data_IF_966245072779
#
_entry.id   IF_966245072779
#
_cell.length_a   1.000
_cell.length_b   1.000
_cell.length_c   1.000
_cell.angle_alpha   90.00
_cell.angle_beta   90.00
_cell.angle_gamma   90.00
#
_symmetry.space_group_name_H-M   'P 1'
#
loop_
_entity.id
_entity.type
_entity.pdbx_description
1 polymer ?
#
# COMPACT_ATOMS: atom_id res chain seq x y z
N UNK A 1 30.86 -49.14 -25.34
CA UNK A 1 31.03 -49.01 -24.00
C UNK A 1 29.59 -48.10 -23.29
N UNK A 2 28.56 -48.22 -23.23
CA UNK A 2 27.60 -48.07 -23.02
C UNK A 2 27.50 -46.77 -21.54
N UNK A 3 27.77 -45.45 -20.96
CA UNK A 3 28.06 -45.14 -20.14
C UNK A 3 26.35 -44.52 -19.55
N UNK A 4 25.91 -45.12 -18.94
CA UNK A 4 24.43 -45.26 -18.23
C UNK A 4 24.94 -43.73 -17.68
N UNK A 5 23.62 -43.28 -18.55
CA UNK A 5 22.76 -41.26 -17.96
C UNK A 5 22.71 -41.39 -16.30
N UNK A 6 23.17 -41.99 -15.21
CA UNK A 6 22.08 -41.83 -14.44
C UNK A 6 22.37 -39.98 -13.95
N UNK A 7 20.76 -39.78 -14.14
CA UNK A 7 20.61 -38.89 -13.50
C UNK A 7 20.03 -38.94 -12.24
N UNK A 8 21.20 -38.86 -11.69
CA UNK A 8 20.79 -39.03 -9.87
C UNK A 8 20.35 -37.39 -9.47
N UNK A 9 18.61 -37.44 -9.46
CA UNK A 9 18.51 -36.77 -8.48
C UNK A 9 19.53 -36.76 -7.04
N UNK A 10 19.88 -35.77 -6.66
CA UNK A 10 20.82 -35.67 -5.35
C UNK A 10 19.54 -35.57 -4.76
N UNK A 11 19.34 -36.89 -3.76
CA UNK A 11 18.86 -36.74 -2.41
C UNK A 11 19.36 -35.44 -1.93
N UNK A 12 18.11 -34.72 -1.31
CA UNK A 12 18.08 -33.68 -0.26
C UNK A 12 18.72 -33.87 1.11
N UNK A 13 19.22 -33.43 1.14
CA UNK A 13 20.14 -33.38 2.44
C UNK A 13 20.16 -32.12 3.42
N UNK A 14 19.65 -32.17 4.70
CA UNK A 14 19.72 -31.07 5.45
C UNK A 14 20.93 -30.84 5.95
N UNK A 15 22.23 -30.96 5.99
CA UNK A 15 23.42 -31.06 6.63
C UNK A 15 23.35 -30.37 5.58
N UNK A 16 23.39 -30.68 4.33
CA UNK A 16 24.21 -29.41 3.28
C UNK A 16 23.54 -28.18 2.85
N UNK A 17 22.13 -28.45 3.28
CA UNK A 17 21.17 -27.01 3.48
C UNK A 17 21.79 -26.19 4.38
N UNK A 18 21.79 -26.93 5.93
CA UNK A 18 22.24 -26.26 6.60
C UNK A 18 23.72 -25.25 6.67
N UNK A 19 24.82 -26.03 5.66
CA UNK A 19 26.01 -25.35 5.67
C UNK A 19 25.78 -24.52 4.84
N UNK A 20 24.66 -24.50 3.65
CA UNK A 20 24.79 -23.43 2.65
C UNK A 20 23.58 -21.76 3.55
N UNK A 21 23.12 -22.57 4.55
CA UNK A 21 22.18 -21.52 5.04
C UNK A 21 23.56 -20.68 6.05
N UNK A 22 24.32 -21.39 6.83
CA UNK A 22 25.32 -20.44 7.41
C UNK A 22 26.07 -19.34 6.58
N UNK A 23 26.33 -20.08 5.31
CA UNK A 23 27.29 -19.42 4.76
C UNK A 23 26.99 -17.94 3.79
N UNK A 24 25.05 -18.10 3.46
CA UNK A 24 24.57 -17.05 3.25
C UNK A 24 24.74 -15.88 4.73
N UNK A 25 24.63 -16.61 5.86
CA UNK A 25 24.48 -15.66 6.93
C UNK A 25 25.54 -14.97 7.03
N UNK A 26 27.13 -15.35 7.20
CA UNK A 26 28.27 -15.08 6.83
C UNK A 26 28.32 -14.01 5.81
N UNK A 27 27.79 -14.55 4.95
CA UNK A 27 27.94 -13.30 3.93
C UNK A 27 27.35 -12.33 3.90
N UNK A 28 25.90 -12.35 4.34
CA UNK A 28 24.99 -11.23 4.84
C UNK A 28 25.87 -9.92 6.15
N UNK A 29 25.81 -10.96 7.20
CA UNK A 29 26.66 -10.15 8.45
C UNK A 29 27.95 -9.28 7.20
N UNK A 30 28.48 -9.47 5.94
CA UNK A 30 29.65 -8.47 5.53
C UNK A 30 29.33 -7.97 4.47
N UNK A 31 27.52 -7.57 4.36
CA UNK A 31 26.96 -7.03 3.37
C UNK A 31 26.04 -6.08 4.15
N UNK A 32 26.17 -4.79 3.91
CA UNK A 32 25.41 -3.92 4.67
C UNK A 32 23.93 -3.51 3.65
N UNK A 33 24.13 -4.22 2.39
CA UNK A 33 23.07 -3.31 1.50
C UNK A 33 22.02 -4.40 1.64
N UNK A 34 22.23 -5.99 1.81
CA UNK A 34 20.83 -6.63 2.40
C UNK A 34 20.26 -5.50 3.52
N UNK A 35 20.77 -5.68 4.20
CA UNK A 35 20.48 -4.91 5.59
C UNK A 35 19.44 -3.16 5.53
N UNK A 36 20.34 -2.69 4.72
CA UNK A 36 20.25 -1.15 4.53
C UNK A 36 18.60 -1.25 3.53
N UNK A 37 18.02 -2.54 2.38
CA UNK A 37 17.30 -2.46 1.82
C UNK A 37 16.11 -3.36 2.65
N UNK A 38 16.72 -4.31 3.34
CA UNK A 38 15.90 -5.25 3.92
C UNK A 38 15.04 -4.79 5.08
N UNK A 39 15.51 -3.97 6.26
CA UNK A 39 15.25 -3.05 7.51
C UNK A 39 15.39 -1.81 7.37
N UNK A 40 16.28 -1.28 6.92
CA UNK A 40 16.39 0.32 6.99
C UNK A 40 15.25 0.69 6.05
N UNK A 41 15.23 0.75 5.04
CA UNK A 41 14.32 0.98 3.91
C UNK A 41 12.88 0.67 4.12
N UNK A 42 12.19 -0.16 4.84
CA UNK A 42 10.74 -0.07 5.10
C UNK A 42 10.35 0.74 6.15
N UNK A 43 11.30 1.01 7.29
CA UNK A 43 11.39 1.87 8.21
C UNK A 43 10.91 2.96 8.01
N UNK A 44 11.90 3.66 6.84
CA UNK A 44 12.36 5.31 6.98
C UNK A 44 11.44 5.15 5.65
N UNK A 45 10.34 4.65 4.78
CA UNK A 45 9.31 4.56 4.31
C UNK A 45 8.23 4.78 4.85
N UNK A 46 7.94 3.84 5.77
CA UNK A 46 7.17 4.15 6.63
C UNK A 46 7.17 4.59 7.40
N UNK A 47 7.99 5.25 7.97
CA UNK A 47 8.34 7.22 8.24
C UNK A 47 7.99 7.96 7.83
N UNK A 48 7.81 8.39 6.51
CA UNK A 48 8.91 9.33 5.63
C UNK A 48 6.98 9.44 5.10
N UNK A 49 6.31 8.17 4.73
CA UNK A 49 4.78 8.09 4.05
C UNK A 49 3.69 8.27 5.18
N UNK A 50 4.47 7.62 6.67
CA UNK A 50 3.28 7.82 7.59
C UNK A 50 2.94 9.40 8.11
N UNK A 51 3.97 10.03 8.28
CA UNK A 51 4.00 11.65 8.75
C UNK A 51 3.68 12.29 6.99
N UNK A 52 4.40 12.09 6.29
CA UNK A 52 4.30 13.17 5.00
C UNK A 52 2.88 12.94 4.24
N UNK A 53 1.97 11.57 3.94
CA UNK A 53 0.82 11.75 3.13
C UNK A 53 -0.35 11.15 4.16
N UNK A 54 -0.50 12.73 4.89
CA UNK A 54 -2.05 12.72 5.66
C UNK A 54 -3.32 13.10 4.66
N UNK A 55 -4.26 12.23 4.35
CA UNK A 55 -5.35 12.61 4.05
C UNK A 55 -5.92 13.79 4.97
N UNK A 56 -5.67 13.92 6.19
CA UNK A 56 -6.62 14.57 7.30
C UNK A 56 -6.66 15.83 6.94
N UNK A 57 -7.46 16.79 6.36
CA UNK A 57 -7.67 17.92 6.29
C UNK A 57 -7.73 18.97 7.69
N UNK A 58 -6.60 19.10 8.09
CA UNK A 58 -6.71 20.33 9.17
C UNK A 58 -6.62 21.51 8.54
N UNK A 59 -7.35 22.74 9.33
CA UNK A 59 -7.65 23.92 8.54
C UNK A 59 -7.88 24.28 6.99
N UNK A 60 -9.01 23.74 7.03
CA UNK A 60 -9.34 23.59 5.27
C UNK A 60 -9.91 25.18 4.96
N UNK A 61 -9.51 26.08 4.43
CA UNK A 61 -9.80 27.16 4.42
C UNK A 61 -10.64 27.32 3.30
N UNK A 62 -11.95 28.17 4.31
CA UNK A 62 -13.28 27.50 4.04
C UNK A 62 -13.88 29.55 3.66
N UNK A 63 -14.10 29.52 2.56
CA UNK A 63 -14.78 31.12 2.53
C UNK A 63 -16.73 31.09 2.47
N UNK A 64 -16.96 31.75 3.44
CA UNK A 64 -18.25 32.15 4.06
C UNK A 64 -19.09 32.84 3.59
N UNK A 65 -19.91 33.00 2.87
CA UNK A 65 -20.57 34.56 2.32
C UNK A 65 -21.80 34.13 2.42
N UNK A 66 -21.94 35.39 3.63
CA UNK A 66 -23.06 35.64 4.33
C UNK A 66 -24.04 36.74 3.46
N UNK A 67 -25.00 35.74 2.46
CA UNK A 67 -25.67 37.53 1.87
C UNK A 67 -27.00 37.81 2.50
N UNK A 68 -27.32 37.22 3.58
CA UNK A 68 -28.50 37.57 4.64
C UNK A 68 -27.64 37.76 5.91
N UNK A 69 -28.47 38.53 6.83
CA UNK A 69 -27.76 38.39 8.55
C UNK A 69 -28.89 38.32 9.57
N UNK A 70 -29.35 37.06 9.43
CA UNK A 70 -30.29 36.56 10.06
C UNK A 70 -29.71 35.85 11.38
N UNK A 71 -30.08 35.42 12.25
CA UNK A 71 -29.19 34.63 13.51
C UNK A 71 -29.22 32.68 13.27
N UNK A 72 -30.40 32.83 12.09
CA UNK A 72 -29.54 31.06 11.96
C UNK A 72 -28.28 31.06 10.74
N UNK A 73 -28.14 32.30 9.90
CA UNK A 73 -27.22 32.21 9.01
C UNK A 73 -25.99 32.83 9.40
N UNK A 74 -25.97 33.76 10.48
CA UNK A 74 -24.93 33.70 11.47
C UNK A 74 -24.50 32.58 12.41
N UNK A 75 -25.02 31.78 12.83
CA UNK A 75 -25.30 30.71 13.68
C UNK A 75 -24.06 29.32 12.77
N UNK A 76 -24.77 29.31 11.51
CA UNK A 76 -24.29 28.38 10.64
C UNK A 76 -22.39 28.82 10.32
N UNK A 77 -22.34 30.13 10.17
CA UNK A 77 -21.03 30.79 9.92
C UNK A 77 -20.24 30.42 11.54
N UNK A 78 -20.47 30.83 12.52
CA UNK A 78 -19.66 30.73 13.87
C UNK A 78 -19.81 28.98 14.05
N UNK A 79 -20.56 27.94 13.46
CA UNK A 79 -20.39 26.61 13.62
C UNK A 79 -19.22 26.50 12.97
N UNK A 80 -18.85 27.02 11.95
CA UNK A 80 -17.77 26.57 11.11
C UNK A 80 -16.54 27.38 11.79
N UNK A 81 -16.54 28.18 11.67
CA UNK A 81 -15.37 29.18 12.59
C UNK A 81 -14.85 28.38 14.35
N UNK A 82 -15.85 28.05 14.57
CA UNK A 82 -15.49 27.37 15.85
C UNK A 82 -15.03 25.97 15.99
N UNK A 83 -15.09 25.34 14.38
CA UNK A 83 -14.62 24.04 14.43
C UNK A 83 -13.11 24.30 14.01
N UNK A 84 -12.20 23.61 14.70
CA UNK A 84 -10.51 23.38 14.48
C UNK A 84 -10.30 22.39 13.05
N UNK A 85 -11.51 21.95 12.34
CA UNK A 85 -11.30 21.51 11.38
C UNK A 85 -11.08 22.34 9.96
N UNK A 86 -11.81 23.89 10.30
CA UNK A 86 -12.17 24.48 9.08
C UNK A 86 -11.30 25.69 9.37
N UNK A 87 -10.30 26.51 8.74
CA UNK A 87 -9.99 28.12 8.58
C UNK A 87 -10.75 28.92 7.89
N UNK A 88 -12.23 29.17 8.74
CA UNK A 88 -13.23 29.84 7.72
C UNK A 88 -13.24 31.38 8.11
N UNK A 89 -13.25 31.85 6.20
CA UNK A 89 -13.68 33.27 6.94
C UNK A 89 -14.76 33.97 5.93
N UNK A 90 -15.17 34.61 6.61
CA UNK A 90 -16.22 35.78 6.91
C UNK A 90 -15.95 36.54 5.38
N UNK A 91 -17.13 36.31 4.52
CA UNK A 91 -17.54 37.10 3.35
C UNK A 91 -19.05 37.98 3.34
N UNK A 92 -19.27 39.28 2.82
CA UNK A 92 -20.98 39.94 2.75
C UNK A 92 -20.77 39.70 1.69
N UNK A 93 -19.98 39.38 0.22
CA UNK A 93 -20.38 39.69 -0.89
C UNK A 93 -19.68 38.63 -1.18
N UNK A 94 -20.00 37.68 -2.63
CA UNK A 94 -19.58 36.99 -3.32
C UNK A 94 -18.48 36.93 -4.06
N UNK A 95 -18.09 38.24 -4.80
CA UNK A 95 -16.45 39.18 -5.33
C UNK A 95 -15.46 38.62 -4.41
N UNK A 96 -15.53 39.47 -3.37
CA UNK A 96 -14.63 38.94 -2.85
C UNK A 96 -14.14 37.42 -2.51
N UNK A 97 -14.96 37.00 -2.41
CA UNK A 97 -14.65 35.23 -2.05
C UNK A 97 -14.17 34.68 -3.50
N UNK A 98 -14.81 34.82 -4.23
CA UNK A 98 -14.37 34.22 -5.85
C UNK A 98 -12.87 34.42 -6.34
N UNK A 99 -12.65 36.05 -5.67
CA UNK A 99 -11.24 36.52 -5.56
C UNK A 99 -10.07 35.65 -4.84
N UNK A 100 -10.73 35.33 -3.58
CA UNK A 100 -9.41 34.77 -2.73
C UNK A 100 -9.54 32.96 -3.15
N UNK A 101 -10.53 32.34 -4.03
CA UNK A 101 -11.02 30.99 -4.33
C UNK A 101 -9.74 31.11 -6.11
N UNK A 102 -9.85 31.82 -6.37
CA UNK A 102 -8.68 32.20 -7.62
C UNK A 102 -7.11 32.29 -6.90
N UNK A 103 -7.03 33.39 -6.26
CA UNK A 103 -5.76 33.42 -5.48
C UNK A 103 -5.31 32.06 -4.35
N UNK A 104 -6.23 31.08 -4.26
CA UNK A 104 -5.78 30.11 -3.48
C UNK A 104 -5.78 30.34 -2.24
N UNK A 105 -6.46 31.13 -1.73
CA UNK A 105 -6.56 31.52 0.01
C UNK A 105 -7.50 30.93 0.43
N UNK A 106 -8.59 30.09 -0.25
CA UNK A 106 -9.97 29.53 -0.46
C UNK A 106 -10.20 28.24 -0.95
N UNK A 107 -10.16 27.44 -0.82
CA UNK A 107 -10.54 25.85 -1.21
C UNK A 107 -12.19 25.62 -1.46
N UNK A 108 -12.86 25.89 -0.44
CA UNK A 108 -14.39 26.29 -1.61
C UNK A 108 -14.80 27.67 -0.43
N UNK A 109 -15.91 27.44 -1.18
CA UNK A 109 -16.92 28.94 -0.97
C UNK A 109 -18.28 28.50 -0.72
N UNK A 110 -18.71 28.27 0.67
CA UNK A 110 -20.21 28.47 1.23
C UNK A 110 -20.91 29.35 0.96
N UNK A 111 -21.89 29.73 0.02
CA UNK A 111 -22.52 30.84 0.00
C UNK A 111 -23.88 30.72 0.95
N UNK A 112 -24.48 31.15 1.79
CA UNK A 112 -25.71 31.73 2.00
C UNK A 112 -26.77 32.64 1.54
N UNK A 113 -27.49 31.91 0.64
CA UNK A 113 -28.03 33.62 -0.10
C UNK A 113 -29.41 34.18 0.68
N UNK A 114 -29.44 35.32 -0.31
CA UNK A 114 -30.70 36.03 0.61
C UNK A 114 -31.97 35.30 0.89
N UNK A 115 -32.60 35.42 1.68
CA UNK A 115 -34.01 34.79 1.94
C UNK A 115 -33.81 33.34 2.58
N UNK A 116 -32.75 32.80 2.99
CA UNK A 116 -32.21 31.59 3.70
C UNK A 116 -33.27 31.01 4.65
N UNK A 117 -32.98 31.58 5.76
CA UNK A 117 -33.97 31.52 6.26
C UNK A 117 -35.04 32.20 6.90
N UNK A 118 -36.14 32.56 5.66
CA UNK A 118 -37.43 32.74 5.44
C UNK A 118 -37.78 31.56 5.08
N UNK A 119 -36.98 30.99 3.69
CA UNK A 119 -36.79 29.91 3.05
C UNK A 119 -37.42 28.88 4.28
N UNK A 120 -36.12 28.47 4.66
CA UNK A 120 -36.13 27.07 6.11
C UNK A 120 -37.67 27.76 6.96
N UNK A 121 -37.57 28.91 7.33
CA UNK A 121 -39.07 29.16 8.16
C UNK A 121 -40.42 28.49 7.71
N UNK A 122 -40.53 28.72 6.24
CA UNK A 122 -41.62 28.33 5.88
C UNK A 122 -41.85 27.00 5.38
N UNK A 123 -40.73 26.43 5.74
CA UNK A 123 -40.80 24.73 4.92
C UNK A 123 -40.55 24.95 3.38
N UNK A 124 -39.93 25.92 2.71
CA UNK A 124 -39.49 25.65 1.26
C UNK A 124 -38.31 24.97 1.32
N UNK A 125 -38.04 24.70 0.15
CA UNK A 125 -36.51 24.46 -0.38
C UNK A 125 -35.78 26.01 0.08
N UNK A 126 -34.54 25.58 1.30
CA UNK A 126 -33.80 26.72 1.32
C UNK A 126 -32.85 25.99 0.87
N UNK A 127 -32.09 26.72 -0.39
CA UNK A 127 -30.57 26.13 -0.98
C UNK A 127 -29.47 26.84 -0.71
N UNK A 128 -28.57 25.77 -0.05
CA UNK A 128 -27.44 26.31 -0.16
C UNK A 128 -26.20 26.37 -1.23
N UNK A 129 -25.77 27.53 -1.66
CA UNK A 129 -24.11 27.56 -2.56
C UNK A 129 -22.92 27.13 -1.77
N UNK A 130 -22.60 25.41 -2.29
CA UNK A 130 -21.19 25.12 -2.55
C UNK A 130 -20.48 25.25 -3.29
N UNK A 131 -19.04 26.13 -3.89
CA UNK A 131 -18.31 26.06 -4.97
C UNK A 131 -17.18 25.36 -4.23
N UNK A 132 -16.48 24.47 -5.10
CA UNK A 132 -15.24 23.85 -4.51
C UNK A 132 -13.92 24.18 -5.92
N UNK A 133 -13.16 24.57 -5.73
CA UNK A 133 -11.89 24.19 -6.40
C UNK A 133 -11.52 22.87 -7.07
N UNK A 134 -11.41 22.61 -8.32
CA UNK A 134 -11.72 21.73 -8.64
C UNK A 134 -10.73 20.98 -9.42
N UNK A 135 -9.39 21.55 -9.42
CA UNK A 135 -8.46 21.22 -9.96
C UNK A 135 -7.95 19.59 -9.85
N UNK A 136 -7.75 19.43 -8.47
CA UNK A 136 -7.60 18.35 -7.71
C UNK A 136 -9.24 17.42 -7.46
N UNK A 137 -9.38 16.50 -8.21
CA UNK A 137 -10.67 16.32 -8.09
C UNK A 137 -11.19 15.30 -7.13
N UNK A 138 -9.95 14.69 -6.37
CA UNK A 138 -10.26 13.82 -4.68
C UNK A 138 -10.26 14.75 -3.98
N UNK A 139 -9.64 16.01 -3.77
CA UNK A 139 -9.58 16.72 -2.92
C UNK A 139 -10.51 17.92 -2.89
N UNK A 140 -11.92 18.07 -3.79
CA UNK A 140 -12.59 18.63 -4.28
C UNK A 140 -14.03 17.51 -3.84
N UNK A 141 -13.92 16.04 -3.42
CA UNK A 141 -14.74 15.51 -2.90
C UNK A 141 -14.72 15.55 -1.62
N UNK A 142 -13.44 15.01 -0.73
CA UNK A 142 -13.26 15.58 0.45
C UNK A 142 -14.09 16.38 0.62
N UNK A 143 -13.57 17.60 0.58
CA UNK A 143 -14.02 19.04 0.97
C UNK A 143 -15.65 19.05 0.81
N UNK A 144 -16.08 18.55 -0.11
CA UNK A 144 -17.60 18.52 -0.34
C UNK A 144 -18.25 17.67 1.07
N UNK A 145 -17.63 16.94 1.25
CA UNK A 145 -17.77 15.29 2.25
C UNK A 145 -18.05 16.27 3.92
N UNK A 146 -16.85 17.03 3.98
CA UNK A 146 -16.56 17.67 4.95
C UNK A 146 -17.23 18.59 5.42
N UNK A 147 -17.47 20.05 4.52
CA UNK A 147 -18.81 20.73 4.51
C UNK A 147 -20.31 20.32 4.86
N UNK A 148 -20.37 19.03 3.91
CA UNK A 148 -21.69 18.78 4.15
C UNK A 148 -21.83 18.34 5.05
N UNK A 149 -20.90 17.41 5.90
CA UNK A 149 -21.04 16.69 7.14
C UNK A 149 -21.32 18.01 8.46
N UNK A 150 -20.42 19.05 8.46
CA UNK A 150 -20.23 20.00 9.15
C UNK A 150 -21.55 20.96 9.29
N UNK A 151 -22.54 21.05 7.81
CA UNK A 151 -23.87 21.79 7.85
C UNK A 151 -24.98 20.56 8.30
N UNK A 152 -24.49 19.49 8.21
CA UNK A 152 -25.57 18.77 9.07
C UNK A 152 -25.60 18.80 10.49
N UNK A 153 -24.32 18.52 10.99
CA UNK A 153 -24.18 19.06 12.11
C UNK A 153 -24.68 20.06 12.66
N UNK A 154 -24.16 21.36 11.75
CA UNK A 154 -24.88 22.36 12.39
C UNK A 154 -26.88 22.35 12.44
N UNK A 155 -27.22 22.14 11.57
CA UNK A 155 -28.31 21.83 11.71
C UNK A 155 -29.34 20.96 12.29
N UNK A 156 -28.61 20.19 13.04
CA UNK A 156 -29.17 18.77 13.89
C UNK A 156 -28.70 20.06 15.26
N UNK A 157 -27.60 20.54 15.33
CA UNK A 157 -27.36 21.43 16.76
C UNK A 157 -28.96 22.89 16.44
N UNK A 158 -29.21 23.05 15.86
CA UNK A 158 -30.20 24.15 15.28
C UNK A 158 -31.67 23.73 15.75
N UNK A 159 -31.95 22.18 15.32
CA UNK A 159 -33.22 22.19 15.94
C UNK A 159 -33.52 21.41 16.62
N UNK A 160 -32.00 20.68 17.50
CA UNK A 160 -32.30 20.33 19.17
C UNK A 160 -32.23 21.82 19.94
N UNK A 161 -32.04 23.03 19.50
CA UNK A 161 -32.27 24.20 20.22
C UNK A 161 -33.42 25.12 19.89
N UNK A 162 -34.33 24.58 19.05
CA UNK A 162 -35.60 25.05 18.45
C UNK A 162 -35.53 26.59 17.91
N UNK A 163 -34.21 26.08 17.44
CA UNK A 163 -34.31 27.49 16.18
C UNK A 163 -34.91 27.08 14.44
N UNK A 164 -35.43 25.80 14.70
CA UNK A 164 -35.62 25.33 13.17
C UNK A 164 -36.70 24.21 13.48
N UNK A 165 -37.85 23.95 13.08
CA UNK A 165 -38.67 22.97 13.02
C UNK A 165 -38.16 21.77 12.53
N UNK A 166 -38.32 20.86 12.67
CA UNK A 166 -37.60 19.24 12.69
C UNK A 166 -37.72 19.20 11.12
N UNK A 167 -38.46 19.18 10.47
CA UNK A 167 -39.39 19.51 9.35
C UNK A 167 -38.96 20.06 8.11
N UNK A 168 -38.54 21.19 9.00
CA UNK A 168 -37.32 22.16 7.52
C UNK A 168 -35.83 21.83 7.57
N UNK A 169 -35.41 20.87 8.85
CA UNK A 169 -34.06 20.13 9.02
C UNK A 169 -34.42 19.39 8.04
N UNK A 170 -34.52 18.68 7.54
CA UNK A 170 -34.68 17.34 6.96
C UNK A 170 -34.80 18.18 5.27
N UNK A 171 -35.29 18.97 5.11
CA UNK A 171 -35.28 19.98 3.52
C UNK A 171 -33.98 20.76 3.27
N UNK A 172 -33.67 21.40 4.41
CA UNK A 172 -32.30 22.33 4.61
C UNK A 172 -31.05 21.26 4.32
N UNK A 173 -31.19 20.27 4.78
CA UNK A 173 -30.02 19.03 4.73
C UNK A 173 -30.44 18.29 3.52
N UNK A 174 -31.43 18.34 2.93
CA UNK A 174 -31.70 17.44 1.32
C UNK A 174 -31.17 18.36 0.37
N UNK A 175 -30.24 19.01 0.20
CA UNK A 175 -29.92 18.67 -1.34
C UNK A 175 -29.74 16.98 -1.29
N UNK A 176 -29.89 16.60 -2.83
CA UNK A 176 -29.51 15.06 -3.26
C UNK A 176 -29.76 14.37 -2.58
N UNK A 177 -28.97 14.45 -0.84
CA UNK A 177 -28.15 13.91 0.26
C UNK A 177 -29.44 13.56 0.99
N UNK A 178 -30.21 12.86 0.87
CA UNK A 178 -31.15 12.15 1.97
C UNK A 178 -30.28 12.24 3.61
N UNK A 179 -30.66 13.20 4.75
CA UNK A 179 -30.24 12.78 5.82
C UNK A 179 -29.58 10.71 6.44
N UNK A 180 -29.04 10.18 5.48
CA UNK A 180 -28.32 9.24 6.16
C UNK A 180 -27.61 9.42 7.19
N UNK A 181 -28.06 9.05 8.32
CA UNK A 181 -27.21 8.70 10.06
C UNK A 181 -25.79 8.00 8.84
N UNK A 182 -24.80 8.75 8.61
CA UNK A 182 -23.49 7.99 8.03
C UNK A 182 -22.60 7.81 9.44
N UNK A 183 -22.96 6.57 10.02
CA UNK A 183 -22.01 5.87 11.22
C UNK A 183 -21.01 5.22 10.29
N UNK A 184 -19.57 5.50 10.52
CA UNK A 184 -18.31 5.02 10.20
C UNK A 184 -18.62 3.80 11.10
N UNK A 185 -18.35 2.58 10.68
CA UNK A 185 -18.41 1.39 11.54
C UNK A 185 -17.06 1.36 12.45
N UNK A 186 -15.86 1.44 11.29
CA UNK A 186 -14.40 0.88 12.07
C UNK A 186 -13.41 1.88 11.93
N UNK A 187 -14.39 3.11 11.67
CA UNK A 187 -13.16 4.38 12.01
C UNK A 187 -13.98 5.69 12.42
N UNK A 188 -14.83 5.88 13.27
CA UNK A 188 -15.56 7.12 13.95
C UNK A 188 -14.78 8.22 13.78
N UNK A 189 -13.98 8.28 14.06
CA UNK A 189 -12.57 9.39 14.13
C UNK A 189 -12.29 9.86 12.64
N UNK A 190 -12.68 8.56 11.65
CA UNK A 190 -12.31 9.24 10.42
C UNK A 190 -11.05 9.66 10.07
N UNK A 191 -9.90 9.47 11.01
CA UNK A 191 -8.59 9.57 10.86
C UNK A 191 -7.89 8.76 9.66
N UNK A 192 -7.66 9.17 8.95
CA UNK A 192 -6.59 8.99 7.46
C UNK A 192 -5.77 8.08 7.77
N UNK A 193 -4.88 8.09 8.81
CA UNK A 193 -3.58 7.57 9.34
C UNK A 193 -3.86 6.02 9.67
N UNK A 194 -4.68 5.59 9.84
CA UNK A 194 -5.51 4.40 10.42
C UNK A 194 -6.32 3.59 9.13
N UNK A 195 -6.28 4.12 7.83
CA UNK A 195 -6.51 3.44 6.74
C UNK A 195 -5.07 3.57 6.04
N UNK A 196 -4.51 4.61 5.31
CA UNK A 196 -3.08 4.22 4.74
C UNK A 196 -1.64 3.68 5.62
N UNK A 197 -1.86 3.77 6.90
CA UNK A 197 -0.45 2.97 6.80
C UNK A 197 -0.49 1.61 7.22
N UNK A 198 -1.61 0.81 7.33
CA UNK A 198 -1.43 -0.43 6.72
C UNK A 198 -1.19 -0.98 5.62
N UNK A 199 -1.45 -0.01 4.64
CA UNK A 199 -1.89 -0.16 2.79
C UNK A 199 0.29 -0.10 2.83
N UNK A 200 0.43 1.21 3.60
CA UNK A 200 2.07 1.90 2.89
C UNK A 200 2.65 0.57 3.65
N UNK A 201 2.77 0.05 5.01
CA UNK A 201 3.37 -1.13 5.66
C UNK A 201 3.49 -2.26 4.39
N UNK A 202 2.18 -2.76 3.27
CA UNK A 202 2.16 -3.76 3.14
C UNK A 202 3.26 -3.66 1.54
N UNK A 203 2.75 -2.55 1.17
CA UNK A 203 3.46 -1.98 -0.15
C UNK A 203 5.01 -1.64 -0.01
N UNK A 204 5.38 -1.41 1.05
CA UNK A 204 7.01 -1.03 1.30
C UNK A 204 7.64 -2.32 1.67
N UNK A 205 7.01 -3.36 2.79
CA UNK A 205 7.33 -4.35 2.72
C UNK A 205 7.59 -5.61 2.01
N UNK A 206 6.33 -5.28 1.14
CA UNK A 206 6.40 -6.20 -0.31
C UNK A 206 7.79 -5.42 -0.89
N UNK A 207 7.75 -4.30 -1.49
CA UNK A 207 8.80 -4.26 -2.14
C UNK A 207 9.95 -4.41 -1.72
N UNK A 208 10.60 -3.89 -0.76
CA UNK A 208 11.66 -4.04 -0.04
C UNK A 208 12.17 -5.60 0.22
N UNK A 209 11.34 -6.73 0.70
CA UNK A 209 11.31 -7.93 -0.12
C UNK A 209 11.95 -8.35 -1.18
N UNK A 210 11.28 -8.19 -2.09
CA UNK A 210 11.39 -8.13 -3.11
C UNK A 210 12.45 -8.03 -3.73
N UNK A 211 13.40 -6.76 -3.44
CA UNK A 211 14.21 -5.82 -4.12
C UNK A 211 15.76 -6.33 -3.58
N UNK A 212 15.99 -6.79 -2.23
CA UNK A 212 16.75 -7.44 -1.45
C UNK A 212 16.85 -8.53 -2.18
N UNK A 213 16.13 -9.29 -2.44
CA UNK A 213 16.20 -11.11 -2.63
C UNK A 213 16.40 -11.18 -4.04
N UNK A 214 16.12 -9.83 -5.22
CA UNK A 214 16.53 -9.90 -6.04
C UNK A 214 17.84 -9.46 -6.97
N UNK A 215 18.57 -9.09 -5.84
CA UNK A 215 19.90 -8.69 -6.44
C UNK A 215 20.88 -10.08 -5.99
N UNK A 216 20.34 -11.14 -4.77
CA UNK A 216 21.24 -12.13 -4.39
C UNK A 216 21.56 -13.43 -5.40
N UNK A 217 21.29 -13.76 -6.40
CA UNK A 217 21.40 -14.61 -7.29
C UNK A 217 22.68 -14.21 -8.47
N UNK A 218 21.92 -12.89 -8.72
CA UNK A 218 22.36 -11.93 -9.86
C UNK A 218 23.94 -11.44 -9.41
N UNK A 219 24.03 -11.22 -8.17
CA UNK A 219 25.30 -11.08 -7.75
C UNK A 219 26.03 -12.12 -7.80
N UNK A 220 25.80 -13.47 -7.58
CA UNK A 220 26.51 -14.47 -7.62
C UNK A 220 27.35 -15.00 -9.43
N UNK A 221 26.29 -14.49 -10.29
CA UNK A 221 26.40 -14.43 -11.65
C UNK A 221 27.44 -13.54 -11.78
N UNK A 222 27.41 -12.36 -11.66
CA UNK A 222 28.36 -11.40 -12.13
C UNK A 222 29.66 -11.53 -11.31
N UNK A 223 29.71 -11.86 -10.41
CA UNK A 223 31.01 -12.20 -9.66
C UNK A 223 31.66 -14.05 -9.77
N UNK A 224 31.22 -14.11 -10.78
CA UNK A 224 31.49 -15.68 -11.31
C UNK A 224 31.43 -16.84 -10.31
N UNK A 225 31.24 -16.34 -9.32
CA UNK A 225 31.24 -17.25 -7.96
C UNK A 225 29.94 -18.53 -8.04
N UNK A 226 28.83 -18.30 -9.06
CA UNK A 226 27.55 -19.10 -9.26
C UNK A 226 28.47 -20.89 -9.76
N UNK A 227 29.67 -20.57 -10.32
CA UNK A 227 29.95 -22.04 -10.89
C UNK A 227 30.92 -22.71 -10.15
N UNK A 228 31.41 -22.04 -8.78
CA UNK A 228 32.04 -22.75 -7.62
C UNK A 228 30.72 -22.93 -6.58
N UNK A 229 29.42 -22.40 -6.78
CA UNK A 229 28.38 -22.75 -5.94
C UNK A 229 27.83 -24.34 -6.80
N UNK A 230 27.85 -24.20 -8.18
CA UNK A 230 27.58 -25.26 -9.32
C UNK A 230 28.29 -26.35 -9.43
N UNK A 231 29.50 -26.65 -8.69
CA UNK A 231 30.83 -27.48 -8.26
C UNK A 231 30.43 -28.30 -7.11
N UNK A 232 29.78 -27.74 -6.03
CA UNK A 232 29.16 -28.12 -5.15
C UNK A 232 28.17 -29.42 -5.45
N UNK A 233 28.39 -30.15 -4.61
CA UNK A 233 27.19 -31.58 -4.58
C UNK A 233 26.04 -30.67 -4.16
N UNK A 234 25.32 -29.52 -3.89
CA UNK A 234 24.21 -29.51 -3.41
C UNK A 234 23.66 -29.06 -4.49
N UNK A 235 21.99 -29.74 -4.72
CA UNK A 235 20.80 -29.63 -5.24
C UNK A 235 20.35 -28.25 -5.68
N UNK A 236 19.74 -28.42 -6.74
CA UNK A 236 19.12 -26.65 -7.15
C UNK A 236 18.12 -26.20 -6.15
N UNK A 237 17.34 -27.52 -5.17
CA UNK A 237 16.75 -27.09 -4.52
C UNK A 237 17.23 -26.25 -3.09
N UNK A 238 18.03 -27.11 -2.84
CA UNK A 238 19.19 -26.75 -1.67
C UNK A 238 19.29 -25.47 -1.64
N UNK A 239 20.17 -25.02 -2.60
CA UNK A 239 20.74 -23.72 -3.13
C UNK A 239 19.82 -22.88 -2.77
N UNK A 240 18.04 -22.86 -3.36
CA UNK A 240 17.94 -22.00 -3.43
C UNK A 240 16.85 -21.78 -2.05
N UNK A 241 16.52 -23.18 -1.58
CA UNK A 241 16.19 -23.15 -0.05
C UNK A 241 16.79 -22.03 0.95
N UNK A 242 18.37 -22.89 0.56
CA UNK A 242 19.30 -21.92 1.88
C UNK A 242 19.22 -20.23 1.89
N UNK A 243 19.19 -19.45 0.36
CA UNK A 243 19.09 -18.40 0.00
C UNK A 243 17.49 -17.96 0.30
N UNK A 244 16.72 -18.33 -0.29
CA UNK A 244 15.35 -18.28 0.71
C UNK A 244 15.25 -18.25 1.91
N UNK A 245 15.65 -18.91 2.70
CA UNK A 245 15.19 -19.03 3.84
C UNK A 245 15.79 -17.88 4.70
N UNK A 246 17.34 -17.38 4.31
CA UNK A 246 18.38 -16.40 4.98
C UNK A 246 17.90 -15.16 4.96
N UNK A 247 17.34 -14.68 3.81
CA UNK A 247 16.91 -13.77 3.13
C UNK A 247 15.45 -13.29 3.56
N UNK A 248 14.41 -14.49 3.56
CA UNK A 248 13.46 -14.42 4.56
C UNK A 248 13.44 -13.94 6.05
N UNK A 249 14.28 -14.57 6.48
CA UNK A 249 14.24 -13.89 8.16
C UNK A 249 14.58 -12.62 8.45
N UNK A 250 15.28 -11.92 7.32
CA UNK A 250 15.90 -10.76 7.51
C UNK A 250 14.60 -9.68 6.89
N UNK A 251 14.54 -10.45 5.53
CA UNK A 251 12.51 -9.15 5.32
C UNK A 251 11.72 -9.12 6.33
N UNK A 252 11.21 -10.41 7.29
CA UNK A 252 10.39 -10.90 8.34
C UNK A 252 10.73 -9.95 9.49
N UNK A 253 12.13 -9.84 9.70
CA UNK A 253 12.67 -9.56 10.88
C UNK A 253 12.17 -8.04 10.65
N UNK A 254 13.07 -7.42 9.37
CA UNK A 254 12.32 -6.01 8.80
C UNK A 254 11.45 -5.39 8.71
N UNK A 255 10.72 -6.43 8.68
CA UNK A 255 8.74 -6.39 8.19
C UNK A 255 8.42 -6.23 9.55
N UNK A 256 9.18 -6.74 11.12
CA UNK A 256 8.85 -6.90 12.55
C UNK A 256 8.66 -5.83 12.99
N UNK A 257 10.14 -5.23 13.15
CA UNK A 257 10.75 -3.95 13.33
C UNK A 257 9.55 -3.05 12.80
N UNK A 258 9.12 -2.79 11.55
CA UNK A 258 8.15 -1.75 10.82
C UNK A 258 6.91 -1.44 11.33
N UNK A 259 6.40 -3.45 11.79
CA UNK A 259 5.24 -3.33 12.43
C UNK A 259 5.76 -2.40 13.90
N UNK A 260 6.46 -3.06 14.76
CA UNK A 260 6.26 -2.41 16.11
C UNK A 260 6.58 -0.92 16.28
N UNK A 261 7.17 -0.48 14.98
CA UNK A 261 7.42 1.28 14.90
C UNK A 261 5.81 1.73 14.53
N UNK A 262 5.14 0.97 13.60
CA UNK A 262 4.24 1.51 13.46
C UNK A 262 3.33 1.27 14.49
N UNK A 263 3.01 0.73 15.52
CA UNK A 263 2.44 0.45 16.79
C UNK A 263 2.61 1.68 17.77
N UNK A 264 4.15 1.73 17.53
CA UNK A 264 4.53 2.85 18.71
C UNK A 264 4.45 4.34 18.25
N UNK A 265 4.33 4.77 16.97
CA UNK A 265 3.76 6.19 16.39
C UNK A 265 2.42 6.22 16.27
N UNK A 266 1.62 5.09 15.64
CA UNK A 266 0.07 5.27 15.25
C UNK A 266 -0.71 4.70 15.72
N UNK A 267 -0.48 3.79 16.66
CA UNK A 267 -0.84 3.29 17.84
C UNK A 267 -2.44 2.94 17.53
N UNK A 268 -2.40 2.06 16.34
CA UNK A 268 -4.03 1.04 16.46
C UNK A 268 -3.74 -0.37 15.88
N UNK A 269 -4.51 -1.39 16.78
CA UNK A 269 -4.84 -2.77 15.91
C UNK A 269 -6.41 -3.06 16.56
N UNK A 270 -7.03 -3.85 15.85
CA UNK A 270 -8.20 -4.23 16.63
C UNK A 270 -8.37 -5.52 16.08
N UNK A 271 -7.25 -5.80 15.42
CA UNK A 271 -7.44 -7.49 15.00
C UNK A 271 -6.24 -8.17 15.73
N UNK A 272 -6.03 -9.61 15.78
CA UNK A 272 -5.36 -10.59 16.46
C UNK A 272 -3.35 -10.40 16.24
N UNK A 273 -2.90 -10.13 16.87
CA UNK A 273 -1.21 -9.79 16.49
C UNK A 273 -0.77 -11.27 15.64
N UNK A 274 -1.35 -12.57 16.12
CA UNK A 274 -1.19 -13.52 15.14
C UNK A 274 -2.03 -13.34 13.71
N UNK A 275 -3.05 -12.83 13.43
CA UNK A 275 -3.18 -12.32 11.91
C UNK A 275 -2.15 -11.34 11.15
N UNK A 276 -2.10 -10.30 12.12
CA UNK A 276 -0.71 -9.44 11.62
C UNK A 276 0.51 -10.27 11.19
N UNK A 277 1.23 -11.42 12.13
CA UNK A 277 2.15 -12.09 11.84
C UNK A 277 1.84 -12.92 10.63
N UNK A 278 0.95 -13.45 10.10
CA UNK A 278 0.28 -14.31 9.67
C UNK A 278 0.46 -13.92 7.95
N UNK A 279 0.00 -12.51 8.05
CA UNK A 279 0.33 -11.77 6.81
C UNK A 279 1.96 -11.62 6.29
N UNK A 280 2.10 -10.76 7.53
CA UNK A 280 4.02 -10.25 7.79
C UNK A 280 4.76 -11.25 6.65
N UNK A 281 4.33 -12.78 7.90
CA UNK A 281 4.88 -13.67 6.73
C UNK A 281 4.91 -14.63 6.04
N UNK A 282 3.42 -14.28 5.25
CA UNK A 282 3.37 -15.32 3.89
C UNK A 282 4.04 -14.02 2.88
N UNK A 283 3.81 -12.65 3.21
CA UNK A 283 3.75 -11.30 2.56
C UNK A 283 5.56 -11.48 1.84
N UNK A 284 6.13 -10.97 3.11
CA UNK A 284 7.79 -11.45 3.05
C UNK A 284 8.38 -13.02 2.30
N UNK A 285 7.54 -14.11 2.84
CA UNK A 285 7.63 -15.12 2.03
C UNK A 285 7.16 -15.07 0.44
N UNK A 286 6.44 -14.44 0.04
CA UNK A 286 6.12 -14.34 -1.70
C UNK A 286 7.25 -13.23 -2.54
N UNK A 287 7.11 -12.09 -1.34
CA UNK A 287 8.14 -11.11 -1.67
C UNK A 287 9.68 -11.61 -2.30
N UNK A 288 10.35 -12.10 -1.22
CA UNK A 288 11.20 -13.16 -1.14
C UNK A 288 11.73 -14.03 -2.40
N UNK A 289 10.50 -14.58 -2.52
CA UNK A 289 10.54 -16.07 -3.51
C UNK A 289 10.06 -15.18 -5.03
N UNK A 290 9.41 -13.97 -5.44
CA UNK A 290 9.57 -13.24 -6.19
C UNK A 290 10.44 -12.76 -7.01
N UNK A 291 11.08 -12.03 -5.95
CA UNK A 291 12.86 -11.26 -6.13
C UNK A 291 13.64 -12.68 -6.28
N UNK A 292 13.94 -13.46 -5.51
CA UNK A 292 15.06 -14.91 -6.27
C UNK A 292 14.51 -15.29 -7.53
N UNK A 293 12.95 -15.41 -8.22
CA UNK A 293 13.31 -15.54 -9.24
C UNK A 293 13.67 -15.18 -10.49
N UNK A 294 13.43 -13.50 -10.26
CA UNK A 294 13.26 -12.48 -11.15
C UNK A 294 15.27 -12.27 -10.96
N UNK A 295 15.86 -12.61 -10.12
CA UNK A 295 17.19 -12.34 -9.77
C UNK A 295 18.25 -14.12 -10.68
N UNK A 296 17.44 -15.15 -10.34
CA UNK A 296 17.85 -16.25 -11.41
C UNK A 296 17.30 -16.01 -12.85
N UNK A 297 16.59 -15.55 -13.11
CA UNK A 297 16.21 -15.22 -14.43
C UNK A 297 17.11 -14.12 -15.67
N UNK A 298 17.78 -12.80 -14.83
CA UNK A 298 17.96 -11.82 -15.10
C UNK A 298 19.20 -11.78 -14.98
N UNK A 299 20.18 -12.57 -14.02
CA UNK A 299 21.47 -12.93 -13.73
C UNK A 299 22.43 -11.52 -13.70
N UNK A 300 22.09 -10.64 -14.03
CA UNK A 300 22.26 -8.83 -13.82
C UNK A 300 22.01 -7.94 -12.74
N UNK A 301 22.44 -7.78 -11.76
CA UNK A 301 21.34 -7.02 -10.59
C UNK A 301 21.58 -5.74 -10.94
N UNK A 302 21.49 -4.76 -11.78
CA UNK A 302 20.58 -3.68 -12.12
C UNK A 302 19.81 -4.12 -12.77
N UNK A 303 19.28 -4.61 -13.46
CA UNK A 303 18.20 -4.65 -14.56
C UNK A 303 17.23 -5.76 -13.24
N UNK A 304 17.56 -6.07 -12.14
CA UNK A 304 16.99 -7.49 -11.86
C UNK A 304 16.09 -6.34 -10.56
N UNK A 305 17.04 -5.56 -9.78
CA UNK A 305 16.64 -4.39 -9.25
C UNK A 305 15.03 -3.32 -9.61
N UNK A 306 15.65 -3.08 -10.84
CA UNK A 306 14.35 -2.22 -11.89
C UNK A 306 13.66 -3.16 -11.87
N UNK A 307 13.52 -4.36 -12.45
CA UNK A 307 12.52 -4.83 -12.48
C UNK A 307 11.47 -5.54 -11.60
N UNK A 308 12.19 -5.68 -10.04
CA UNK A 308 11.56 -5.60 -9.46
C UNK A 308 11.05 -4.79 -8.45
N UNK A 309 11.16 -3.44 -8.90
CA UNK A 309 10.81 -2.24 -8.68
C UNK A 309 9.64 -2.15 -9.63
N UNK A 310 9.77 -2.29 -10.45
CA UNK A 310 8.34 -2.38 -11.42
C UNK A 310 7.09 -3.17 -11.50
N UNK A 311 7.85 -4.90 -11.04
CA UNK A 311 7.02 -5.76 -10.93
C UNK A 311 6.26 -5.75 -9.60
N UNK A 312 6.85 -5.82 -8.61
CA UNK A 312 6.38 -5.61 -6.90
C UNK A 312 5.94 -4.30 -6.62
N UNK A 313 6.70 -3.34 -7.08
CA UNK A 313 5.81 -1.95 -6.18
C UNK A 313 5.15 -1.45 -6.73
N UNK A 314 5.33 -1.13 -8.47
CA UNK A 314 4.25 0.00 -9.42
C UNK A 314 2.80 -0.51 -9.11
N UNK A 315 2.67 -1.75 -9.62
CA UNK A 315 1.22 -2.59 -9.42
C UNK A 315 1.04 -2.83 -8.13
N UNK A 316 1.73 -2.55 -7.01
CA UNK A 316 1.40 -2.83 -5.60
C UNK A 316 0.48 -1.31 -5.38
N UNK A 317 1.23 -0.36 -5.74
CA UNK A 317 1.07 0.71 -5.17
C UNK A 317 -0.69 1.66 -6.09
N UNK A 318 -0.90 1.19 -7.53
CA UNK A 318 -1.46 1.76 -8.27
C UNK A 318 -2.81 0.69 -7.96
N UNK A 319 -2.77 -0.81 -8.14
CA UNK A 319 -3.52 -1.87 -8.55
C UNK A 319 -4.08 -2.74 -7.39
N UNK A 320 -3.83 -2.14 -6.19
CA UNK A 320 -3.90 -3.10 -4.83
C UNK A 320 -5.00 -2.57 -4.14
N UNK A 321 -5.70 -1.78 -4.46
CA UNK A 321 -6.77 -0.95 -3.66
C UNK A 321 -6.43 -0.64 -2.39
N UNK A 322 -4.97 0.40 -2.92
CA UNK A 322 -4.40 0.47 -1.37
C UNK A 322 -4.81 2.17 -1.81
N UNK A 323 -4.21 3.03 -2.95
CA UNK A 323 -4.70 4.43 -3.02
C UNK A 323 -5.64 4.64 -3.84
N UNK A 324 -6.60 3.79 -4.38
CA UNK A 324 -8.03 3.59 -4.85
C UNK A 324 -8.92 2.66 -4.91
N UNK A 325 -9.94 2.78 -4.93
CA UNK A 325 -10.71 1.30 -4.96
C UNK A 325 -10.94 1.06 -6.04
N UNK A 326 -11.01 -0.39 -6.19
CA UNK A 326 -10.67 -1.45 -6.92
C UNK A 326 -12.30 -1.52 -7.60
N UNK A 327 -13.30 -1.04 -7.08
CA UNK A 327 -14.56 -0.97 -7.57
C UNK A 327 -15.08 -0.12 -7.89
N UNK A 328 -13.84 1.22 -8.11
CA UNK A 328 -14.08 2.33 -8.40
C UNK A 328 -13.42 2.70 -9.97
N UNK A 329 -12.97 1.85 -10.31
CA UNK A 329 -11.79 1.42 -11.83
C UNK A 329 -13.04 1.09 -12.55
N UNK A 330 -12.43 0.36 -14.11
CA UNK A 330 -12.90 0.02 -15.14
C UNK A 330 -12.53 -1.34 -14.76
N UNK A 331 -13.34 -2.30 -15.58
CA UNK A 331 -14.06 -3.86 -15.15
C UNK A 331 -12.42 -4.41 -15.42
N UNK A 332 -11.78 -4.47 -16.31
CA UNK A 332 -10.63 -4.63 -17.26
C UNK A 332 -9.02 -4.53 -15.84
N UNK A 333 -9.38 -3.20 -15.18
CA UNK A 333 -8.35 -3.41 -14.41
C UNK A 333 -8.40 -3.81 -12.93
N UNK A 334 -9.60 -3.32 -12.40
CA UNK A 334 -10.00 -4.71 -11.44
C UNK A 334 -9.98 -5.99 -11.87
N UNK A 335 -9.67 -6.75 -12.92
CA UNK A 335 -9.42 -7.82 -13.12
C UNK A 335 -8.14 -7.65 -12.73
N UNK A 336 -7.45 -7.21 -13.46
CA UNK A 336 -5.75 -7.28 -13.35
C UNK A 336 -5.55 -7.01 -11.98
N UNK A 337 -5.99 -6.34 -10.86
CA UNK A 337 -5.82 -5.97 -9.83
C UNK A 337 -6.27 -6.82 -8.89
N UNK A 338 -7.31 -7.63 -9.15
CA UNK A 338 -7.67 -8.89 -8.48
C UNK A 338 -6.25 -10.35 -8.97
N UNK A 339 -5.86 -10.19 -9.75
CA UNK A 339 -4.99 -11.09 -10.32
C UNK A 339 -3.79 -11.20 -9.58
N UNK A 340 -3.40 -9.73 -8.89
CA UNK A 340 -2.29 -9.54 -7.71
C UNK A 340 -2.38 -9.71 -6.76
N UNK A 341 -1.10 -10.58 -6.07
CA UNK A 341 -0.60 -10.48 -5.23
C UNK A 341 -1.15 -9.76 -3.54
N UNK A 342 -0.37 -8.66 -4.36
CA UNK A 342 0.06 -7.18 -3.39
C UNK A 342 -2.08 -6.99 -3.20
N UNK A 343 -2.52 -7.22 -3.77
CA UNK A 343 -4.42 -6.37 -3.70
C UNK A 343 -4.81 -7.54 -1.78
N UNK A 344 -4.73 -8.46 -2.04
CA UNK A 344 -4.96 -9.47 -1.32
C UNK A 344 -3.98 -9.19 0.08
N UNK A 345 -2.77 -8.90 -0.01
CA UNK A 345 -2.14 -8.55 1.32
C UNK A 345 -2.89 -7.14 2.08
N UNK A 346 -3.08 -6.32 1.28
CA UNK A 346 -3.88 -4.96 1.70
C UNK A 346 -5.23 -4.83 2.03
N UNK A 347 -5.90 -5.68 1.48
CA UNK A 347 -7.10 -6.61 2.23
C UNK A 347 -7.05 -6.56 2.95
N UNK A 348 -6.14 -7.90 3.63
CA UNK A 348 -6.17 -8.49 4.82
C UNK A 348 -5.49 -7.77 6.07
N UNK A 349 -4.63 -6.81 5.32
CA UNK A 349 -4.27 -5.87 6.86
C UNK A 349 -4.94 -5.05 6.84
N UNK A 350 -5.77 -3.86 6.00
CA UNK A 350 -6.61 -2.99 6.36
C UNK A 350 -7.77 -3.91 7.25
N UNK A 351 -8.43 -4.97 6.88
CA UNK A 351 -9.32 -5.81 7.13
C UNK A 351 -8.60 -5.85 9.07
N UNK A 352 -7.70 -6.43 9.18
CA UNK A 352 -7.05 -6.83 10.54
C UNK A 352 -6.88 -5.22 11.70
N UNK A 353 -6.23 -4.08 10.77
CA UNK A 353 -6.19 -2.90 11.38
C UNK A 353 -7.61 -2.33 11.92
N UNK A 354 -8.20 -2.19 10.82
CA UNK A 354 -9.54 -1.14 11.44
C UNK A 354 -10.92 -2.40 11.42
N UNK A 355 -11.35 -3.88 11.16
CA UNK A 355 -11.95 -4.60 11.37
C UNK A 355 -11.76 -5.85 12.31
N UNK A 356 -10.56 -6.07 12.62
CA UNK A 356 -10.45 -7.01 13.21
C UNK A 356 -10.36 -8.47 12.46
N UNK A 357 -10.03 -9.49 12.77
CA UNK A 357 -10.10 -11.00 12.43
C UNK A 357 -11.31 -11.76 11.73
N UNK A 358 -11.61 -11.83 10.45
CA UNK A 358 -12.36 -12.60 9.89
C UNK A 358 -12.18 -13.61 8.79
N UNK A 359 -12.76 -14.57 8.23
CA UNK A 359 -12.47 -15.68 7.06
C UNK A 359 -11.96 -14.63 6.10
N UNK A 360 -11.78 -13.31 5.58
CA UNK A 360 -11.58 -12.77 4.19
C UNK A 360 -10.01 -12.46 5.17
N UNK A 361 -9.36 -12.43 5.95
CA UNK A 361 -8.09 -12.44 6.62
C UNK A 361 -7.35 -13.98 5.81
N UNK A 362 -8.24 -14.75 6.63
CA UNK A 362 -7.28 -16.90 6.45
C UNK A 362 -7.66 -16.89 4.95
N UNK A 363 -8.36 -16.38 4.31
CA UNK A 363 -8.82 -16.54 3.30
C UNK A 363 -7.53 -15.96 2.05
N UNK A 364 -7.32 -14.82 2.45
CA UNK A 364 -6.10 -13.96 1.24
C UNK A 364 -5.05 -14.35 2.16
N UNK A 365 -4.19 -14.75 3.66
CA UNK A 365 -3.28 -15.58 3.93
C UNK A 365 -3.26 -17.04 2.77
N UNK A 366 -3.95 -17.77 2.60
CA UNK A 366 -4.18 -18.91 1.72
C UNK A 366 -3.42 -18.39 0.42
N UNK A 367 -4.15 -17.41 -0.12
CA UNK A 367 -3.74 -17.16 -1.28
C UNK A 367 -2.30 -16.79 -1.51
N UNK A 368 -1.82 -15.53 -0.40
CA UNK A 368 -0.67 -15.26 -0.90
C UNK A 368 0.16 -16.33 -0.49
N UNK A 369 -0.02 -17.45 0.15
CA UNK A 369 1.05 -18.86 0.40
C UNK A 369 0.57 -19.86 -0.98
N UNK A 370 -0.31 -19.56 -1.75
CA UNK A 370 -0.18 -20.15 -3.05
C UNK A 370 0.74 -19.35 -3.80
N UNK A 371 0.86 -17.76 -4.00
CA UNK A 371 1.19 -17.62 -4.55
C UNK A 371 3.00 -17.49 -4.45
N UNK A 372 3.12 -17.62 -3.40
CA UNK A 372 4.96 -17.94 -2.93
C UNK A 372 5.46 -19.07 -2.71
N UNK A 373 4.38 -19.99 -3.33
CA UNK A 373 4.88 -21.35 -3.36
C UNK A 373 4.61 -21.34 -5.07
N UNK A 374 4.35 -20.65 -6.13
CA UNK A 374 4.03 -20.73 -6.96
C UNK A 374 5.94 -19.83 -7.65
N UNK A 375 6.09 -18.72 -7.13
CA UNK A 375 7.00 -18.34 -6.90
C UNK A 375 8.28 -18.69 -6.83
N UNK A 376 8.38 -19.76 -5.50
CA UNK A 376 9.26 -20.79 -4.99
C UNK A 376 9.57 -21.50 -5.81
N UNK A 377 8.21 -22.19 -6.63
CA UNK A 377 8.66 -23.74 -7.91
C UNK A 377 9.31 -22.95 -9.02
N UNK A 378 8.86 -21.98 -9.35
CA UNK A 378 9.28 -21.23 -10.51
C UNK A 378 10.73 -20.86 -10.63
N UNK A 379 10.99 -20.27 -9.19
CA UNK A 379 12.53 -20.16 -9.22
C UNK A 379 13.60 -21.46 -9.35
N UNK A 380 13.00 -22.08 -8.44
CA UNK A 380 13.82 -23.90 -8.66
C UNK A 380 13.94 -24.24 -9.66
N UNK A 381 13.06 -24.13 -11.04
CA UNK A 381 13.02 -24.48 -12.18
C UNK A 381 14.30 -23.64 -12.83
N UNK A 382 14.21 -22.49 -13.06
CA UNK A 382 14.77 -21.41 -12.77
C UNK A 382 16.12 -22.30 -12.86
N UNK A 383 16.76 -22.21 -11.70
CA UNK A 383 18.31 -22.25 -11.12
C UNK A 383 18.72 -23.89 -11.36
N UNK A 384 18.16 -24.44 -12.27
CA UNK A 384 18.70 -25.99 -12.95
C UNK A 384 20.08 -25.64 -13.75
N UNK A 385 20.88 -26.77 -13.20
CA UNK A 385 22.26 -26.89 -13.62
C UNK A 385 22.65 -27.22 -14.66
N UNK A 386 23.14 -26.26 -15.10
CA UNK A 386 24.01 -26.25 -17.03
C UNK A 386 25.03 -27.62 -16.61
N UNK A 387 24.73 -29.07 -17.20
CA UNK A 387 26.07 -29.83 -17.42
C UNK A 387 27.05 -28.72 -17.83
N UNK A 388 28.38 -28.93 -17.59
CA UNK A 388 29.58 -27.88 -17.82
C UNK A 388 29.40 -28.92 -19.25
N UNK A 389 29.43 -27.49 -20.10
CA UNK A 389 29.98 -27.31 -21.49
C UNK A 389 31.24 -28.25 -21.77
N UNK A 390 31.24 -29.37 -22.05
CA UNK A 390 32.75 -30.58 -22.31
C UNK A 390 33.25 -29.59 -23.25
N UNK A 391 34.47 -28.39 -23.18
CA UNK A 391 35.28 -28.00 -24.23
C UNK A 391 35.61 -29.25 -25.10
N UNK A 392 35.77 -29.04 -26.50
CA UNK A 392 36.38 -30.34 -27.12
C UNK A 392 38.02 -30.08 -26.63
N UNK A 393 38.09 -31.36 -26.70
CA UNK A 393 39.70 -31.60 -26.28
C UNK A 393 40.28 -31.08 -27.74
N UNK A 394 41.17 -30.21 -27.83
CA UNK A 394 42.02 -29.84 -28.79
C UNK A 394 43.36 -30.70 -28.83
N UNK A 395 43.28 -31.77 -28.16
CA UNK A 395 44.29 -32.68 -28.26
C UNK A 395 44.20 -33.81 -29.02
N UNK A 396 43.91 -34.00 -29.92
CA UNK A 396 43.62 -34.80 -31.35
C UNK A 396 44.72 -33.81 -32.02
N UNK A 397 46.25 -34.82 -32.25
CA UNK A 397 47.05 -34.18 -33.52
C UNK A 397 46.25 -34.46 -34.56
N UNK A 398 46.16 -33.56 -35.27
CA UNK A 398 45.54 -34.01 -36.53
C UNK A 398 47.26 -34.77 -37.01
N UNK A 399 46.86 -36.18 -37.45
CA UNK A 399 47.41 -37.09 -38.08
C UNK A 399 48.28 -36.38 -39.88
N UNK A 400 49.74 -36.67 -39.70
CA UNK A 400 50.15 -36.26 -41.08
C UNK A 400 49.63 -36.68 -42.04
N UNK A 401 49.67 -36.39 -42.81
CA UNK A 401 49.79 -36.86 -44.73
C UNK A 401 51.00 -36.84 -45.23
N UNK A 402 51.43 -37.97 -45.00
CA UNK A 402 52.36 -38.13 -45.99
C UNK A 402 52.19 -38.37 -47.34
N UNK A 403 53.45 -38.05 -48.16
CA UNK A 403 53.31 -38.09 -49.88
C UNK A 403 52.70 -36.97 -50.57
#
# INVERSE_FOLDING_TARGET
>A
MTVARKTGLLRFSASRCLALIVKEWHQIGRDPSALVIGVFLPLFMLLVCGFGISMDMKDVPVAIVLEERTPVAQRIAVDFTANPYFDAKVFYAKAPAEKALEAREVECILTIPAGFAANAQQGEAAELGLTVYGVDSNSATLFKSYVLGQLNSSVTKMVSNGMIESAVASRVSAGPVKSLASRSWFNEASISTWYLVPGILVIVVGAASTMMSAIVIAREWERGTMAAIFATPASPLEIFLAKWLSYWTIAFGGSLLSLCTSFLVFGQLRGSIAGVLAILLTLTAMGTALGLFISAKVKNQFLAIELAVVLAYMPSLMLSGFLFDLRSVPVWIEFVGRLLPPTYAVEAFKQCFLAGDGPILWRNVGILCCWAALFFCMAVRVLRKRPPVTVPDKSEPKGGASC
#
